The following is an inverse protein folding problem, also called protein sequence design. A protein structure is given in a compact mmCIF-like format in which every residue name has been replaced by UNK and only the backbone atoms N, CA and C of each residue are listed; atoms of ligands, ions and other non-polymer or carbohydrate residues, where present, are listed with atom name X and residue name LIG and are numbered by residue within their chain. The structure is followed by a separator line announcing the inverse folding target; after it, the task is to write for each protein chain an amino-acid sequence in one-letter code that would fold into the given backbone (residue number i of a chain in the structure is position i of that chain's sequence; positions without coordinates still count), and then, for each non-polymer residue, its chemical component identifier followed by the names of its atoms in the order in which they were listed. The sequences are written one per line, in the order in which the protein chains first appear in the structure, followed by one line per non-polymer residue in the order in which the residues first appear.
data_IF_817861020691
#
_entry.id   IF_817861020691
#
_cell.length_a   1.000
_cell.length_b   1.000
_cell.length_c   1.000
_cell.angle_alpha   90.00
_cell.angle_beta   90.00
_cell.angle_gamma   90.00
#
_symmetry.space_group_name_H-M   'P 1'
#
loop_
_entity.id
_entity.type
_entity.pdbx_description
1 polymer ?
#
# COMPACT_ATOMS: atom_id res chain seq x y z
N UNK A 1 -4.26 -5.70 -17.23
CA UNK A 1 -5.11 -5.74 -15.96
C UNK A 1 -3.95 -5.29 -14.61
N UNK A 2 -4.92 -4.28 -14.14
CA UNK A 2 -4.18 -3.31 -13.22
C UNK A 2 -3.63 -4.59 -12.11
N UNK A 3 -2.58 -4.24 -11.46
CA UNK A 3 -1.60 -4.99 -10.66
C UNK A 3 -2.00 -4.23 -8.92
N UNK A 4 -2.08 -4.87 -8.50
CA UNK A 4 -2.11 -4.10 -6.88
C UNK A 4 -0.72 -5.64 -5.93
N UNK A 5 0.00 -4.28 -5.05
CA UNK A 5 0.74 -4.87 -4.10
C UNK A 5 0.30 -4.66 -2.86
N UNK A 6 -0.08 -5.86 -1.91
CA UNK A 6 -0.38 -5.07 -0.64
C UNK A 6 1.05 -5.64 0.28
N UNK A 7 1.86 -4.58 0.70
CA UNK A 7 2.81 -4.83 1.92
C UNK A 7 2.24 -5.06 3.23
N UNK A 8 1.95 -6.21 3.61
CA UNK A 8 1.30 -6.55 4.96
C UNK A 8 1.55 -7.85 5.64
N UNK A 9 2.10 -7.60 7.07
CA UNK A 9 3.16 -8.87 7.60
C UNK A 9 1.70 -9.59 7.85
N UNK A 10 0.41 -9.20 8.49
CA UNK A 10 -0.56 -9.51 9.13
C UNK A 10 -1.26 -10.61 8.34
N UNK A 11 -1.16 -11.83 8.64
CA UNK A 11 -1.89 -12.70 7.56
C UNK A 11 -3.14 -12.90 7.12
N UNK A 12 -4.15 -12.85 8.90
CA UNK A 12 -5.75 -12.76 8.24
C UNK A 12 -5.89 -11.22 7.68
N UNK A 13 -5.60 -9.90 7.93
CA UNK A 13 -5.92 -8.94 7.21
C UNK A 13 -5.35 -9.28 5.46
N UNK A 14 -4.06 -9.63 5.23
CA UNK A 14 -3.67 -9.82 3.85
C UNK A 14 -4.83 -10.03 2.99
N UNK A 15 -5.16 -11.72 3.84
CA UNK A 15 -5.90 -12.55 3.02
C UNK A 15 -6.93 -12.06 2.72
N UNK A 16 -7.48 -11.14 3.52
CA UNK A 16 -9.10 -10.81 3.37
C UNK A 16 -8.88 -9.31 2.51
N UNK A 17 -7.77 -8.41 2.69
CA UNK A 17 -7.89 -7.54 1.45
C UNK A 17 -7.51 -8.07 -0.02
N UNK A 18 -6.89 -8.96 0.11
CA UNK A 18 -6.03 -9.98 -1.19
C UNK A 18 -7.52 -10.11 -2.24
N UNK A 19 -8.21 -11.22 -0.77
CA UNK A 19 -9.44 -11.61 -1.40
C UNK A 19 -10.61 -10.90 -2.04
N UNK A 20 -10.78 -9.08 -1.40
CA UNK A 20 -11.32 -7.78 -2.07
C UNK A 20 -11.32 -7.85 -3.20
N UNK A 21 -10.08 -7.14 -3.35
CA UNK A 21 -9.12 -7.27 -4.49
C UNK A 21 -9.44 -8.23 -5.87
N UNK A 22 -9.06 -9.58 -5.55
CA UNK A 22 -9.18 -10.07 -6.83
C UNK A 22 -10.92 -10.29 -7.04
N UNK A 23 -11.41 -10.26 -6.25
CA UNK A 23 -13.22 -10.17 -6.60
C UNK A 23 -13.96 -9.17 -7.74
N UNK A 24 -12.32 -8.11 -7.63
CA UNK A 24 -12.64 -6.52 -8.27
C UNK A 24 -12.07 -6.98 -10.04
N UNK A 25 -11.29 -7.96 -9.96
CA UNK A 25 -10.99 -8.56 -10.98
C UNK A 25 -9.55 -7.41 -11.04
N UNK A 26 -8.85 -7.23 -9.88
CA UNK A 26 -7.50 -6.67 -9.98
C UNK A 26 -6.78 -8.23 -10.10
N UNK A 27 -5.56 -8.19 -10.87
CA UNK A 27 -4.04 -8.81 -10.28
C UNK A 27 -3.54 -8.58 -9.08
N UNK A 28 -3.55 -9.07 -7.78
CA UNK A 28 -2.65 -9.00 -6.58
C UNK A 28 -1.65 -9.83 -5.82
N UNK A 29 -0.26 -8.99 -5.84
CA UNK A 29 0.34 -9.59 -5.43
C UNK A 29 0.83 -8.85 -4.15
N UNK A 30 1.88 -9.59 -3.16
CA UNK A 30 2.05 -9.55 -1.68
C UNK A 30 3.08 -9.76 -1.31
N UNK A 31 3.48 -8.76 -0.42
CA UNK A 31 4.87 -8.86 0.40
C UNK A 31 4.45 -8.85 1.87
N UNK A 32 5.17 -9.56 2.78
CA UNK A 32 5.37 -9.73 4.17
C UNK A 32 6.12 -8.75 4.87
N UNK A 33 7.01 -8.07 4.17
CA UNK A 33 7.94 -7.46 4.91
C UNK A 33 8.47 -6.55 4.26
N UNK A 34 8.65 -5.23 4.53
CA UNK A 34 9.81 -4.32 3.92
C UNK A 34 10.52 -3.86 2.57
N UNK A 35 11.25 -5.22 3.29
CA UNK A 35 12.30 -5.42 2.05
C UNK A 35 11.79 -6.24 1.06
N UNK A 36 10.88 -7.26 1.30
CA UNK A 36 10.24 -7.53 0.09
C UNK A 36 9.48 -7.28 -0.64
N UNK A 37 8.70 -5.92 0.00
CA UNK A 37 8.05 -4.80 -0.80
C UNK A 37 8.67 -4.11 -1.38
N UNK A 38 9.47 -3.88 -1.33
CA UNK A 38 10.41 -3.34 -2.22
C UNK A 38 10.91 -3.54 -3.37
N UNK A 39 11.60 -4.57 -3.22
CA UNK A 39 12.46 -5.72 -4.15
C UNK A 39 10.82 -6.13 -5.30
N UNK A 40 9.51 -6.60 -4.63
CA UNK A 40 8.52 -6.47 -5.35
C UNK A 40 7.98 -5.19 -6.42
N UNK A 41 8.07 -4.30 -5.79
CA UNK A 41 7.68 -3.42 -6.28
C UNK A 41 8.56 -2.47 -7.83
N UNK A 42 10.29 -3.04 -7.22
CA UNK A 42 10.60 -2.82 -8.42
C UNK A 42 10.72 -3.82 -9.56
N UNK A 43 10.35 -5.25 -9.11
CA UNK A 43 10.55 -6.16 -10.25
C UNK A 43 8.72 -6.35 -10.83
N UNK A 44 7.88 -6.05 -10.32
CA UNK A 44 6.45 -6.34 -11.12
C UNK A 44 5.81 -4.84 -11.40
N UNK A 45 6.17 -3.46 -10.71
CA UNK A 45 5.90 -2.18 -11.05
C UNK A 45 4.41 -2.67 -11.07
N UNK A 46 3.67 -2.49 -9.92
CA UNK A 46 2.53 -2.44 -9.39
C UNK A 46 1.97 -1.29 -9.65
N UNK A 47 0.67 -1.10 -10.32
CA UNK A 47 -0.12 0.13 -10.67
C UNK A 47 -0.61 1.08 -9.28
N UNK A 48 -0.98 0.22 -8.34
CA UNK A 48 -0.97 0.96 -6.96
C UNK A 48 -0.18 0.17 -6.15
N UNK A 49 -0.25 0.81 -4.51
CA UNK A 49 0.78 -0.36 -3.53
C UNK A 49 -0.15 0.34 -2.51
N UNK A 50 -0.55 -0.96 -1.81
CA UNK A 50 -1.42 -0.84 -0.56
C UNK A 50 0.18 -1.29 0.57
N UNK A 51 0.36 -0.22 1.39
CA UNK A 51 1.88 -0.34 2.43
C UNK A 51 1.03 0.05 4.07
N UNK A 52 1.75 -1.24 4.86
CA UNK A 52 1.39 -1.44 6.12
C UNK A 52 2.90 -0.37 6.62
N UNK A 53 2.59 0.30 7.83
CA UNK A 53 3.89 1.25 8.39
C UNK A 53 4.09 0.32 9.69
N UNK A 54 3.74 -0.64 10.26
CA UNK A 54 4.58 -1.81 11.12
C UNK A 54 4.55 -3.09 10.65
N UNK A 55 5.71 -2.95 9.95
CA UNK A 55 6.56 -4.09 9.49
C UNK A 55 8.07 -4.84 10.10
N UNK A 56 7.79 -6.07 9.73
CA UNK A 56 9.55 -6.36 10.35
C UNK A 56 10.40 -6.11 9.14
N UNK A 57 11.76 -5.94 9.60
CA UNK A 57 12.97 -5.56 9.20
C UNK A 57 12.48 -3.44 9.20
N UNK A 58 12.44 -3.46 7.83
CA UNK A 58 12.46 -1.84 7.80
C UNK A 58 10.79 -1.45 7.69
N UNK A 59 10.65 -0.30 8.36
CA UNK A 59 8.74 0.23 8.66
C UNK A 59 8.79 1.26 7.18
N UNK A 60 7.25 0.74 7.10
CA UNK A 60 6.58 1.22 6.00
C UNK A 60 7.19 2.57 5.35
N UNK A 61 7.56 3.70 6.53
CA UNK A 61 7.80 4.90 6.37
C UNK A 61 9.05 4.77 5.85
N UNK A 62 9.84 4.15 5.52
CA UNK A 62 11.30 3.54 4.80
C UNK A 62 11.70 2.99 3.64
N UNK A 63 10.60 2.18 3.47
CA UNK A 63 9.79 1.49 2.52
C UNK A 63 9.61 2.62 1.27
N UNK A 64 8.47 3.43 1.86
CA UNK A 64 8.07 4.65 1.08
C UNK A 64 9.07 5.44 0.56
N UNK A 65 10.12 5.65 1.49
CA UNK A 65 10.75 6.68 1.36
C UNK A 65 11.93 6.17 -0.22
N UNK A 66 11.97 4.72 0.01
CA UNK A 66 13.21 4.24 -0.77
C UNK A 66 12.38 4.19 -2.08
N UNK A 67 10.65 3.73 -1.95
CA UNK A 67 10.13 4.15 -3.69
C UNK A 67 10.08 5.29 -4.38
N UNK A 68 10.01 6.50 -3.48
CA UNK A 68 9.95 7.77 -4.11
C UNK A 68 11.80 8.07 -4.59
N UNK A 69 12.53 7.71 -4.06
CA UNK A 69 13.41 7.93 -4.26
C UNK A 69 14.28 7.17 -5.65
N UNK A 70 13.77 6.03 -6.22
CA UNK A 70 13.62 5.48 -7.28
C UNK A 70 12.90 6.12 -8.50
N UNK A 71 13.23 6.96 -9.79
CA UNK A 71 12.42 7.32 -10.18
C UNK A 71 12.23 6.23 -11.12
N UNK A 72 12.14 5.00 -11.34
CA UNK A 72 11.89 3.94 -12.33
C UNK A 72 10.11 3.75 -11.58
N UNK A 73 9.82 3.81 -10.04
CA UNK A 73 8.91 3.59 -9.18
C UNK A 73 8.31 4.70 -8.41
N UNK A 74 8.94 5.76 -8.23
CA UNK A 74 8.66 7.23 -7.82
C UNK A 74 7.24 7.41 -8.01
N UNK A 75 6.75 7.19 -9.29
CA UNK A 75 5.13 7.93 -9.34
C UNK A 75 4.34 6.60 -9.35
N UNK A 76 4.62 5.40 -8.70
CA UNK A 76 3.47 4.63 -8.48
C UNK A 76 2.58 5.05 -7.32
N UNK A 77 1.21 5.19 -7.14
CA UNK A 77 0.41 5.82 -6.15
C UNK A 77 0.35 4.64 -4.71
N UNK A 78 1.08 5.47 -3.82
CA UNK A 78 0.70 4.78 -2.49
C UNK A 78 -0.50 5.03 -1.43
N UNK A 79 -1.55 3.83 -0.95
CA UNK A 79 -1.70 4.00 -0.14
C UNK A 79 -1.68 3.35 1.24
N UNK A 80 -1.47 4.44 2.10
CA UNK A 80 -0.91 4.03 3.88
C UNK A 80 -1.95 3.36 4.24
N UNK A 81 -1.79 2.18 4.96
CA UNK A 81 -3.10 1.32 4.94
C UNK A 81 -2.52 0.73 6.79
N UNK A 82 -2.63 1.69 8.18
CA UNK A 82 -1.88 1.31 9.52
C UNK A 82 -2.76 1.46 10.52
N UNK A 83 -2.67 0.91 11.67
CA UNK A 83 -3.10 1.34 13.17
C UNK A 83 -2.47 2.40 13.84
N UNK A 84 -1.32 2.98 13.10
CA UNK A 84 -0.80 4.02 13.42
C UNK A 84 -1.72 5.57 12.77
N UNK A 85 -2.50 6.34 13.77
CA UNK A 85 -3.53 7.11 13.35
C UNK A 85 -3.13 8.36 13.84
N UNK A 86 -2.24 8.96 14.67
CA UNK A 86 -1.71 10.31 14.84
C UNK A 86 -1.39 11.31 13.64
N UNK A 87 -1.58 12.64 14.35
CA UNK A 87 -1.55 13.18 13.14
C UNK A 87 -0.01 13.53 12.49
N UNK A 88 1.06 13.30 13.52
CA UNK A 88 2.35 13.31 12.95
C UNK A 88 2.47 11.95 12.08
N UNK A 89 2.20 10.98 12.61
CA UNK A 89 2.50 9.69 11.26
C UNK A 89 1.47 10.11 10.01
N UNK A 90 0.62 10.20 10.21
CA UNK A 90 -0.82 11.11 8.73
C UNK A 90 0.65 11.68 8.02
N UNK A 91 0.48 13.22 9.02
CA UNK A 91 1.17 14.21 8.18
C UNK A 91 2.81 13.75 7.08
N UNK A 92 3.72 12.73 8.26
CA UNK A 92 4.65 12.40 7.78
C UNK A 92 4.26 11.53 6.78
N UNK A 93 3.59 10.41 6.48
CA UNK A 93 3.22 9.49 5.17
C UNK A 93 2.95 10.83 4.11
N UNK A 94 2.18 12.00 4.35
CA UNK A 94 1.63 12.25 3.49
C UNK A 94 2.94 12.81 2.60
N UNK A 95 3.63 13.49 3.24
CA UNK A 95 5.22 14.23 3.12
C UNK A 95 5.94 13.73 2.56
N UNK A 96 6.12 12.04 2.56
CA UNK A 96 6.97 11.07 2.15
C UNK A 96 6.33 11.01 0.69
N UNK A 97 5.24 11.25 0.35
CA UNK A 97 4.62 10.97 -0.64
C UNK A 97 3.71 9.98 -1.37
N UNK A 98 2.64 9.46 0.24
CA UNK A 98 1.89 8.61 -0.08
C UNK A 98 0.09 9.82 -0.47
N UNK A 99 -0.40 8.92 -1.32
CA UNK A 99 -1.30 9.90 -1.86
C UNK A 99 -2.86 9.69 -1.16
N UNK A 100 -3.07 9.15 0.10
CA UNK A 100 -3.91 8.44 0.99
C UNK A 100 -3.28 8.10 2.72
N UNK A 101 -3.91 7.83 3.51
CA UNK A 101 -3.03 7.03 4.83
C UNK A 101 -4.73 6.75 5.73
N UNK A 102 -4.79 5.89 5.40
CA UNK A 102 -6.13 5.13 6.27
C UNK A 102 -5.57 4.46 7.56
N UNK A 103 -6.55 4.90 8.64
CA UNK A 103 -6.31 4.05 9.68
C UNK A 103 -7.27 2.55 10.04
N UNK A 104 -6.44 1.71 9.97
CA UNK A 104 -7.27 0.34 9.61
C UNK A 104 -8.67 0.66 10.80
N UNK A 105 -8.24 1.04 12.42
CA UNK A 105 -9.87 0.75 12.58
C UNK A 105 -10.86 1.49 12.02
N UNK A 106 -10.44 2.21 11.41
CA UNK A 106 -11.73 3.11 10.76
C UNK A 106 -12.58 2.84 9.36
N UNK A 107 -11.86 1.89 8.95
CA UNK A 107 -12.63 0.81 7.43
C UNK A 107 -12.55 -0.63 7.35
N UNK A 108 -13.58 -0.53 6.57
CA UNK A 108 -13.31 -2.47 6.89
C UNK A 108 -13.21 -2.62 5.18
N UNK A 109 -13.08 -3.78 5.08
CA UNK A 109 -12.36 -3.83 3.88
C UNK A 109 -12.87 -3.61 2.65
N UNK A 110 -14.32 -3.91 2.42
CA UNK A 110 -14.98 -3.03 1.62
C UNK A 110 -14.29 -1.99 1.33
N UNK A 111 -14.61 -1.24 2.36
CA UNK A 111 -14.27 0.48 2.00
C UNK A 111 -12.40 0.53 1.55
N UNK A 112 -11.72 0.17 2.29
CA UNK A 112 -10.41 -0.10 1.57
C UNK A 112 -10.41 -0.15 0.10
N UNK A 113 -11.12 -1.47 -0.41
CA UNK A 113 -11.16 -1.27 -1.96
C UNK A 113 -11.57 -0.23 -2.56
N UNK A 114 -12.60 0.44 -2.05
CA UNK A 114 -13.39 1.46 -2.33
C UNK A 114 -12.65 2.80 -3.08
N UNK A 115 -11.45 2.62 -1.34
CA UNK A 115 -10.27 3.69 -2.21
C UNK A 115 -9.24 3.46 -2.94
N UNK A 116 -9.15 2.21 -3.09
CA UNK A 116 -8.29 1.91 -3.80
C UNK A 116 -8.53 2.14 -5.22
N UNK A 117 -10.14 2.11 -5.81
CA UNK A 117 -10.79 2.29 -6.93
C UNK A 117 -10.68 3.75 -7.29
N UNK A 118 -10.97 4.52 -6.35
CA UNK A 118 -10.85 5.92 -6.38
C UNK A 118 -9.77 6.65 -6.89
N UNK A 119 -8.54 6.62 -6.12
CA UNK A 119 -7.29 6.60 -6.69
C UNK A 119 -6.99 5.80 -8.05
N UNK A 120 -7.03 5.17 -8.08
CA UNK A 120 -6.69 4.19 -9.45
C UNK A 120 -7.99 5.26 -11.03
N UNK A 121 -9.17 5.77 -10.57
CA UNK A 121 -9.55 6.47 -12.01
C UNK A 121 -8.85 7.63 -11.13
N UNK A 122 -8.34 8.12 -10.65
CA UNK A 122 -8.02 9.40 -10.72
C UNK A 122 -6.37 9.25 -11.55
N UNK A 123 -5.85 8.53 -11.80
CA UNK A 123 -4.06 8.61 -12.01
C UNK A 123 -4.13 7.92 -13.57
N UNK A 124 -5.77 7.47 -13.68
CA UNK A 124 -6.02 6.90 -14.99
C UNK A 124 -6.06 7.98 -16.16
#
# INVERSE_FOLDING_TARGET
MIKILVIEDDKFLRELIVRGLKKEKFEVIFAIDGEEGVKKTEEEKPDLILLDLMLPGIDGFEVLEQIKKNSSIASIPVIILSNLGQKDDIDRGIELGAVDFLVKAHFTPGEIITKVRAVLEVNQ
#
